data_IF_196244367763
#
_entry.id   IF_196244367763
#
_cell.length_a   1.000
_cell.length_b   1.000
_cell.length_c   1.000
_cell.angle_alpha   90.00
_cell.angle_beta   90.00
_cell.angle_gamma   90.00
#
_symmetry.space_group_name_H-M   'P 1'
#
loop_
_entity.id
_entity.type
_entity.pdbx_description
1 polymer ?
#
# COMPACT_ATOMS: atom_id res chain seq x y z
N UNK A 1 -2.34 15.94 7.03
CA UNK A 1 -0.96 15.80 6.23
C UNK A 1 -2.01 16.10 5.01
N UNK A 2 -3.34 15.04 4.77
CA UNK A 2 -3.76 15.64 2.99
C UNK A 2 -4.49 16.36 2.68
N UNK A 3 -4.85 17.34 4.30
CA UNK A 3 -5.67 18.39 4.87
C UNK A 3 -4.35 19.45 4.14
N UNK A 4 -3.54 19.45 4.55
CA UNK A 4 -2.45 20.35 4.14
C UNK A 4 -2.47 20.45 2.36
N UNK A 5 -2.58 20.04 2.22
CA UNK A 5 -1.94 19.82 0.97
C UNK A 5 -3.40 20.03 -0.22
N UNK A 6 -4.56 20.47 0.49
CA UNK A 6 -5.47 21.40 0.08
C UNK A 6 -6.42 19.90 -0.31
N UNK A 7 -6.37 18.92 0.07
CA UNK A 7 -7.36 17.53 -0.12
C UNK A 7 -8.56 17.70 0.90
N UNK A 8 -9.66 17.59 0.32
CA UNK A 8 -10.96 16.92 0.93
C UNK A 8 -10.87 15.89 1.23
N UNK A 9 -11.14 15.84 3.05
CA UNK A 9 -10.47 13.92 3.63
C UNK A 9 -11.91 13.89 4.21
N UNK A 10 -12.10 12.32 4.09
CA UNK A 10 -13.07 11.48 4.62
C UNK A 10 -13.19 10.43 4.88
N UNK A 11 -13.52 9.75 6.35
CA UNK A 11 -13.36 8.56 6.61
C UNK A 11 -14.05 7.44 6.26
N UNK A 12 -13.73 6.14 5.12
CA UNK A 12 -14.52 5.56 4.28
C UNK A 12 -14.70 4.66 5.15
N UNK A 13 -15.47 3.80 6.04
CA UNK A 13 -16.00 3.10 6.95
C UNK A 13 -16.63 1.64 6.28
N UNK A 14 -17.38 1.83 4.77
CA UNK A 14 -18.20 1.37 3.82
C UNK A 14 -18.35 1.45 2.39
N UNK A 15 -18.21 0.12 1.79
CA UNK A 15 -17.92 0.28 0.39
C UNK A 15 -18.75 1.36 -0.52
N UNK A 16 -20.03 1.79 0.39
CA UNK A 16 -20.89 2.94 -0.91
C UNK A 16 -20.10 4.22 -0.28
N UNK A 17 -19.13 4.68 0.73
CA UNK A 17 -18.45 5.64 0.76
C UNK A 17 -17.27 5.69 -0.37
N UNK A 18 -17.03 4.83 -0.95
CA UNK A 18 -15.82 5.36 -2.34
C UNK A 18 -16.55 5.53 -3.20
N UNK A 19 -18.08 6.37 -3.17
CA UNK A 19 -18.52 6.61 -4.35
C UNK A 19 -18.15 8.54 -4.75
N UNK A 20 -17.79 9.10 -5.36
CA UNK A 20 -17.70 10.42 -6.13
C UNK A 20 -15.90 10.74 -5.27
N UNK A 21 -15.54 9.90 -4.56
CA UNK A 21 -13.91 10.15 -3.84
C UNK A 21 -12.81 9.75 -5.13
N UNK A 22 -11.81 11.15 -5.46
CA UNK A 22 -10.76 11.22 -6.15
C UNK A 22 -9.78 9.46 -6.19
N UNK A 23 -9.69 9.43 -4.78
CA UNK A 23 -8.44 8.43 -4.16
C UNK A 23 -8.74 7.96 -2.74
N UNK A 24 -8.87 7.02 -2.64
CA UNK A 24 -8.45 6.15 -1.18
C UNK A 24 -6.71 6.14 -0.60
N UNK A 25 -6.82 5.98 0.40
CA UNK A 25 -5.51 5.57 1.09
C UNK A 25 -5.76 4.34 2.66
N UNK A 26 -5.14 3.03 1.86
CA UNK A 26 -5.02 2.28 2.95
C UNK A 26 -4.18 2.17 4.02
N UNK A 27 -4.22 2.55 5.52
CA UNK A 27 -2.73 3.39 5.91
C UNK A 27 -2.25 1.81 6.74
N UNK A 28 -1.50 2.03 7.21
CA UNK A 28 -0.57 0.51 8.46
C UNK A 28 -1.85 0.66 9.23
N UNK A 29 -1.40 -0.64 9.77
CA UNK A 29 -2.49 -1.21 10.91
C UNK A 29 -1.86 -2.76 10.83
N UNK A 30 -2.85 -3.72 10.97
CA UNK A 30 -2.97 -4.82 11.77
C UNK A 30 -3.35 -5.67 10.16
N UNK A 31 -2.64 -5.91 8.94
CA UNK A 31 -2.96 -6.47 8.12
C UNK A 31 -4.03 -7.72 7.81
N UNK A 32 -4.26 -8.88 8.81
CA UNK A 32 -5.42 -9.83 9.02
C UNK A 32 -6.47 -9.18 9.00
N UNK A 33 -6.23 -8.32 10.06
CA UNK A 33 -7.68 -7.46 10.82
C UNK A 33 -8.52 -6.74 9.34
N UNK A 34 -7.82 -5.98 8.52
CA UNK A 34 -8.16 -5.11 7.96
C UNK A 34 -8.58 -6.21 6.39
N UNK A 35 -7.99 -6.69 6.43
CA UNK A 35 -8.49 -8.12 5.06
C UNK A 35 -9.41 -8.67 5.50
N UNK A 36 -9.75 -9.08 6.98
CA UNK A 36 -10.92 -9.83 7.68
C UNK A 36 -11.90 -8.97 7.25
N UNK A 37 -11.79 -7.62 7.43
CA UNK A 37 -12.59 -6.37 7.71
C UNK A 37 -13.42 -6.35 6.07
N UNK A 38 -12.33 -6.23 5.59
CA UNK A 38 -12.84 -5.76 4.03
C UNK A 38 -13.56 -6.60 3.47
N UNK A 39 -13.41 -8.36 3.41
CA UNK A 39 -14.24 -9.44 3.26
C UNK A 39 -15.29 -9.32 3.52
N UNK A 40 -15.01 -9.00 5.07
CA UNK A 40 -17.17 -8.96 5.54
C UNK A 40 -17.79 -8.13 5.21
N UNK A 41 -17.37 -6.56 5.34
CA UNK A 41 -17.82 -5.76 4.21
C UNK A 41 -18.16 -5.63 2.55
N UNK A 42 -17.65 -6.44 1.83
CA UNK A 42 -17.20 -6.34 0.41
C UNK A 42 -16.65 -5.47 0.15
N UNK A 43 -15.64 -4.85 0.62
CA UNK A 43 -14.71 -3.94 -0.11
C UNK A 43 -14.03 -4.66 -1.68
N UNK A 44 -13.53 -6.12 -1.34
CA UNK A 44 -12.90 -6.14 -2.76
C UNK A 44 -13.51 -6.03 -3.78
N UNK A 45 -14.87 -6.28 -4.15
CA UNK A 45 -15.29 -5.87 -5.41
C UNK A 45 -15.83 -4.31 -5.58
N UNK A 46 -16.31 -3.71 -4.38
CA UNK A 46 -16.08 -2.08 -4.56
C UNK A 46 -14.80 -1.40 -4.78
N UNK A 47 -13.69 -1.85 -4.39
CA UNK A 47 -12.29 -1.32 -4.78
C UNK A 47 -12.06 -1.51 -6.24
N UNK A 48 -12.33 -2.59 -6.94
CA UNK A 48 -11.97 -3.19 -8.25
C UNK A 48 -13.03 -2.31 -9.00
N UNK A 49 -14.19 -1.88 -8.52
CA UNK A 49 -14.95 -1.40 -9.09
C UNK A 49 -14.23 0.30 -9.12
N UNK A 50 -14.13 0.77 -7.85
CA UNK A 50 -13.19 2.10 -7.69
C UNK A 50 -12.27 2.45 -8.64
N UNK A 51 -11.06 1.40 -8.74
CA UNK A 51 -10.03 1.50 -9.46
C UNK A 51 -10.03 1.37 -11.35
N UNK A 52 -11.61 0.47 -11.35
CA UNK A 52 -11.79 0.31 -13.24
C UNK A 52 -12.90 1.77 -13.17
N UNK A 53 -13.12 2.70 -12.28
CA UNK A 53 -13.70 3.15 -13.16
C UNK A 53 -12.75 4.88 -12.85
N UNK A 54 -11.30 4.38 -12.61
CA UNK A 54 -10.18 5.34 -12.35
C UNK A 54 -9.99 6.26 -11.00
N UNK A 55 -10.18 5.60 -10.01
CA UNK A 55 -10.10 5.66 -8.43
C UNK A 55 -8.83 5.68 -8.26
N UNK A 56 -7.75 6.58 -7.84
CA UNK A 56 -6.65 5.94 -7.08
C UNK A 56 -6.52 5.31 -6.00
N UNK A 57 -5.64 4.27 -5.79
CA UNK A 57 -5.46 3.44 -4.86
C UNK A 57 -4.04 3.40 -4.09
N UNK A 58 -3.81 4.06 -3.20
CA UNK A 58 -2.54 4.16 -2.24
C UNK A 58 -2.81 3.77 -1.11
N UNK A 59 -1.80 2.28 -0.82
CA UNK A 59 -1.65 1.27 0.42
C UNK A 59 -0.09 1.99 1.00
N UNK A 60 -0.42 2.35 2.24
CA UNK A 60 1.38 2.38 2.97
C UNK A 60 1.47 1.20 4.31
N UNK A 61 2.45 0.60 4.71
CA UNK A 61 2.47 -0.12 5.53
C UNK A 61 1.84 -1.67 5.27
N UNK A 62 0.76 -1.90 6.37
CA UNK A 62 0.09 -2.89 6.04
C UNK A 62 -1.10 -2.69 5.02
N UNK A 63 -1.15 -1.50 4.58
CA UNK A 63 -2.27 -0.90 2.97
C UNK A 63 -1.13 -1.83 1.97
N UNK A 64 0.17 -1.86 1.86
CA UNK A 64 0.62 -2.42 0.58
C UNK A 64 0.45 -4.29 0.79
N UNK A 65 0.63 -4.24 2.28
CA UNK A 65 0.15 -6.26 2.05
C UNK A 65 -1.44 -6.56 1.68
N UNK A 66 -2.29 -5.35 2.02
CA UNK A 66 -3.85 -5.55 1.42
C UNK A 66 -3.64 -5.40 0.09
N UNK A 67 -3.00 -4.69 -0.67
CA UNK A 67 -3.36 -4.53 -2.23
C UNK A 67 -2.47 -5.57 -2.83
N UNK A 68 -1.66 -6.40 -2.33
CA UNK A 68 -0.53 -7.13 -3.24
C UNK A 68 -1.61 -8.39 -3.95
N UNK A 69 -1.35 -8.75 -4.80
CA UNK A 69 -1.51 -9.79 -5.01
C UNK A 69 -1.14 -11.31 -4.53
N UNK A 70 -0.39 -11.43 -3.94
CA UNK A 70 0.52 -12.18 -3.34
C UNK A 70 1.33 -12.46 -2.50
N UNK A 71 1.22 -13.01 -1.09
CA UNK A 71 2.33 -12.69 -0.15
C UNK A 71 3.16 -13.89 -0.11
N UNK A 72 4.51 -13.67 0.53
CA UNK A 72 4.88 -14.85 0.73
C UNK A 72 4.92 -15.81 1.92
N UNK A 73 3.90 -15.36 3.19
CA UNK A 73 3.44 -15.71 4.20
C UNK A 73 2.22 -16.46 3.72
N UNK A 74 1.58 -17.51 4.56
CA UNK A 74 0.25 -18.01 3.99
C UNK A 74 -0.85 -17.06 4.59
N UNK A 75 -0.72 -16.26 5.17
CA UNK A 75 -2.07 -15.23 5.59
C UNK A 75 -1.22 -14.05 5.59
N UNK A 76 -2.84 -12.68 5.77
CA UNK A 76 -3.87 -13.24 5.27
C UNK A 76 -3.91 -13.03 3.40
N UNK A 77 -4.97 -13.80 3.32
CA UNK A 77 -5.59 -13.69 1.70
C UNK A 77 -5.59 -12.44 1.33
N UNK A 78 -4.83 -11.87 0.43
CA UNK A 78 -4.41 -9.96 0.02
C UNK A 78 -6.02 -9.69 -0.73
N UNK A 79 -6.62 -8.59 -1.40
CA UNK A 79 -7.47 -7.80 -1.73
C UNK A 79 -7.11 -8.34 -3.68
N UNK A 80 -6.03 -8.84 -3.64
CA UNK A 80 -5.33 -8.82 -5.29
C UNK A 80 -5.85 -7.10 -6.22
N UNK A 81 -5.50 -6.45 -5.46
CA UNK A 81 -5.99 -4.74 -6.43
C UNK A 81 -4.31 -4.59 -7.06
N UNK A 82 -3.49 -4.89 -6.87
CA UNK A 82 -1.93 -4.78 -7.82
C UNK A 82 -1.14 -5.57 -7.83
N UNK A 83 -0.57 -6.24 -8.90
CA UNK A 83 0.34 -7.04 -9.34
C UNK A 83 1.34 -7.21 -8.62
N UNK A 84 1.67 -7.42 -7.28
CA UNK A 84 3.03 -7.56 -6.77
C UNK A 84 2.72 -8.60 -5.69
N UNK A 85 3.87 -9.17 -5.31
CA UNK A 85 3.97 -10.39 -4.17
C UNK A 85 4.85 -9.77 -2.82
N UNK A 86 4.29 -9.81 -1.85
CA UNK A 86 5.00 -9.02 -1.23
C UNK A 86 5.39 -10.05 0.15
N UNK A 87 6.71 -9.63 1.20
CA UNK A 87 6.94 -10.11 2.27
C UNK A 87 6.53 -9.06 3.67
N UNK A 88 5.86 -9.73 4.64
CA UNK A 88 5.14 -9.12 5.81
C UNK A 88 6.39 -8.44 6.56
N UNK A 89 7.40 -9.65 6.47
CA UNK A 89 8.45 -9.54 7.57
C UNK A 89 9.65 -9.46 6.91
N UNK A 90 9.91 -8.53 5.79
CA UNK A 90 11.44 -8.66 5.25
C UNK A 90 12.71 -8.38 5.96
N UNK A 91 12.37 -7.26 7.05
CA UNK A 91 13.50 -6.71 7.98
C UNK A 91 13.93 -7.31 9.48
N UNK A 92 13.46 -8.72 9.19
CA UNK A 92 14.12 -9.83 10.45
C UNK A 92 13.21 -9.91 11.81
N UNK A 93 12.98 -10.71 12.20
CA UNK A 93 12.56 -10.78 13.36
C UNK A 93 13.15 -10.05 14.86
N UNK A 94 14.08 -9.19 14.32
CA UNK A 94 14.31 -7.66 15.33
C UNK A 94 13.75 -6.54 14.57
N UNK A 95 13.00 -5.55 15.88
CA UNK A 95 12.70 -4.84 15.97
C UNK A 95 13.55 -3.34 15.03
N UNK A 96 14.03 -3.65 13.92
CA UNK A 96 15.27 -2.76 13.49
C UNK A 96 14.47 -1.96 12.90
N UNK A 97 13.56 -1.24 13.41
CA UNK A 97 12.85 0.42 12.67
C UNK A 97 14.47 1.24 12.42
N UNK A 98 14.35 1.67 11.00
CA UNK A 98 15.15 2.61 10.60
C UNK A 98 14.40 4.08 9.69
N UNK A 99 15.12 4.78 9.39
CA UNK A 99 14.88 5.83 8.63
C UNK A 99 16.02 6.16 7.93
N UNK A 100 15.58 6.66 6.62
CA UNK A 100 16.92 6.90 5.77
C UNK A 100 16.35 7.86 4.52
N UNK A 101 16.88 8.57 3.82
CA UNK A 101 15.96 9.74 2.54
C UNK A 101 16.03 8.59 1.23
N UNK A 102 14.95 8.40 0.97
CA UNK A 102 14.83 7.81 -0.38
C UNK A 102 14.60 8.96 -1.36
N UNK A 103 15.51 8.70 -2.88
CA UNK A 103 14.41 8.97 -4.16
C UNK A 103 13.39 8.67 -4.26
N UNK A 104 12.31 9.54 -4.65
CA UNK A 104 11.34 8.33 -5.17
C UNK A 104 10.62 9.23 -6.27
N UNK A 105 11.00 8.51 -7.55
CA UNK A 105 10.44 8.73 -9.08
C UNK A 105 9.41 9.46 -8.84
N UNK A 106 8.89 10.74 -9.48
CA UNK A 106 8.07 11.68 -9.95
C UNK A 106 7.67 12.05 -8.39
N UNK A 107 8.52 12.23 -7.81
CA UNK A 107 8.04 13.56 -6.41
C UNK A 107 9.43 14.15 -6.21
N UNK A 108 8.64 15.59 -7.05
CA UNK A 108 9.66 16.59 -6.43
C UNK A 108 10.20 17.01 -5.54
N UNK A 109 11.26 17.93 -5.13
CA UNK A 109 11.74 18.27 -3.92
C UNK A 109 12.88 17.57 -3.64
N UNK A 110 13.35 16.52 -3.80
CA UNK A 110 14.59 16.31 -3.44
C UNK A 110 14.09 14.31 -2.59
N UNK A 111 15.20 13.91 -1.84
CA UNK A 111 14.99 12.60 -1.35
C UNK A 111 13.70 12.79 0.00
N UNK A 112 13.00 11.48 0.20
CA UNK A 112 11.73 11.76 0.91
C UNK A 112 12.52 11.09 2.08
N UNK A 113 11.64 11.76 3.20
CA UNK A 113 12.46 10.90 5.10
C UNK A 113 11.53 10.02 4.71
N UNK A 114 11.89 8.50 4.73
CA UNK A 114 11.02 7.51 4.96
C UNK A 114 11.60 6.70 6.01
N UNK A 115 10.43 6.41 6.89
CA UNK A 115 10.37 5.81 8.76
C UNK A 115 9.65 4.09 8.29
N UNK A 116 10.93 3.44 8.20
CA UNK A 116 10.40 1.94 8.16
C UNK A 116 10.34 1.47 9.82
N UNK A 117 8.79 0.37 9.86
CA UNK A 117 8.88 0.20 11.69
C UNK A 117 8.19 -1.19 11.03
N UNK A 118 8.71 -2.44 10.88
CA UNK A 118 8.46 -3.48 11.08
C UNK A 118 7.47 -3.72 9.67
N UNK A 119 8.30 -3.25 8.48
CA UNK A 119 7.83 -2.65 6.85
C UNK A 119 7.65 -3.89 6.62
N UNK A 120 6.93 -4.42 5.41
CA UNK A 120 6.77 -5.23 4.31
C UNK A 120 7.78 -4.58 3.44
N UNK A 121 8.04 -5.42 2.13
CA UNK A 121 9.14 -5.11 1.26
C UNK A 121 8.21 -6.07 -0.01
N UNK A 122 8.72 -5.26 -1.28
CA UNK A 122 7.78 -6.10 -2.64
C UNK A 122 9.06 -7.18 -2.64
N UNK A 123 8.53 -8.25 -3.17
CA UNK A 123 10.02 -9.10 -3.51
C UNK A 123 9.28 -9.79 -5.22
N UNK A 124 8.40 -9.36 -5.56
CA UNK A 124 8.24 -9.50 -6.99
C UNK A 124 7.36 -8.58 -7.99
N UNK A 125 7.40 -8.27 -8.97
CA UNK A 125 6.26 -7.44 -9.15
C UNK A 125 6.16 -7.59 -10.86
N UNK A 126 4.70 -7.50 -11.08
CA UNK A 126 4.40 -7.83 -12.55
C UNK A 126 4.55 -6.83 -13.15
N UNK A 127 3.64 -7.48 -14.73
CA UNK A 127 4.29 -6.72 -16.31
C UNK A 127 3.29 -5.67 -15.68
N UNK A 128 3.74 -4.33 -15.90
CA UNK A 128 2.99 -2.73 -15.87
C UNK A 128 2.78 -2.06 -14.41
N UNK A 129 3.96 -2.74 -13.42
CA UNK A 129 4.40 -2.14 -12.20
C UNK A 129 5.62 -1.95 -12.72
N UNK A 130 5.70 -0.14 -11.83
CA UNK A 130 7.11 0.09 -11.85
C UNK A 130 7.61 0.59 -10.48
N UNK A 131 8.74 0.26 -10.12
CA UNK A 131 9.52 0.14 -9.02
C UNK A 131 9.88 2.13 -9.27
N UNK A 132 9.69 2.81 -8.06
CA UNK A 132 9.47 3.92 -7.98
C UNK A 132 10.24 4.96 -6.50
N UNK A 133 10.76 3.35 -5.99
CA UNK A 133 11.76 3.92 -4.69
C UNK A 133 12.21 2.43 -4.15
N UNK A 134 13.55 2.53 -4.17
CA UNK A 134 14.46 1.38 -3.59
C UNK A 134 15.30 1.72 -2.08
N UNK A 135 15.50 0.95 -1.64
CA UNK A 135 16.86 0.72 -0.62
C UNK A 135 18.29 0.80 -1.70
N UNK A 136 19.07 0.99 -0.83
CA UNK A 136 20.67 0.74 -1.30
C UNK A 136 21.01 -0.41 -1.52
N UNK A 137 20.45 -1.47 -1.23
CA UNK A 137 20.16 -3.01 -1.20
C UNK A 137 19.41 -3.12 -2.43
N UNK A 138 18.91 -2.24 -3.17
CA UNK A 138 18.06 -2.69 -4.16
C UNK A 138 16.39 -3.21 -3.98
N UNK A 139 16.49 -3.37 -2.55
CA UNK A 139 15.08 -3.82 -2.19
C UNK A 139 13.94 -2.63 -2.22
N UNK A 140 13.31 -3.10 -3.05
CA UNK A 140 11.92 -2.38 -3.54
C UNK A 140 11.11 -1.81 -2.33
N UNK A 141 10.69 -0.22 -2.18
CA UNK A 141 9.92 -0.14 -0.95
C UNK A 141 8.73 1.06 -1.93
N UNK A 142 8.63 1.28 -2.80
CA UNK A 142 7.39 1.60 -3.45
C UNK A 142 7.19 1.82 -4.68
N UNK A 143 6.30 1.18 -5.18
CA UNK A 143 5.82 0.80 -6.59
C UNK A 143 4.75 1.61 -6.51
N UNK A 144 3.92 1.33 -7.94
CA UNK A 144 2.92 1.88 -8.71
C UNK A 144 2.82 1.15 -10.02
N UNK A 145 0.95 0.99 -10.38
CA UNK A 145 1.04 0.39 -11.46
C UNK A 145 -0.20 1.42 -12.32
#
# INVERSE_FOLDING_TARGET
>A
MLESLGAAVTEVRLPHQLEGLDGLVIPGGESTTIVKLAHRWGFPDALRHFIDEGGAVWGTCAGMIVMASALLEPEPEPLSLMDITVSRNSFGRQVDSFETDIPVKGVPGGPVHAVFIRAPSVQDQGEGVECIAQLEDGTPVAVRS
#
